data_IF_375120164209
#
_entry.id   IF_375120164209
#
_cell.length_a   1.000
_cell.length_b   1.000
_cell.length_c   1.000
_cell.angle_alpha   90.00
_cell.angle_beta   90.00
_cell.angle_gamma   90.00
#
_symmetry.space_group_name_H-M   'P 1'
#
loop_
_entity.id
_entity.type
_entity.pdbx_description
1 polymer ?
#
# COMPACT_ATOMS: atom_id res chain seq x y z
N UNK A 1 -18.47 5.91 -28.25
CA UNK A 1 -19.00 4.82 -26.70
C UNK A 1 -17.92 4.54 -26.14
N UNK A 2 -17.06 4.98 -24.88
CA UNK A 2 -16.32 4.68 -24.35
C UNK A 2 -16.71 3.92 -22.95
N UNK A 3 -16.21 2.99 -22.83
CA UNK A 3 -17.28 2.02 -21.28
C UNK A 3 -16.34 2.97 -20.00
N UNK A 4 -16.92 3.38 -19.34
CA UNK A 4 -16.83 3.66 -18.41
C UNK A 4 -16.58 2.73 -17.04
N UNK A 5 -15.35 2.12 -16.75
CA UNK A 5 -14.83 0.90 -16.23
C UNK A 5 -14.67 1.79 -14.55
N UNK A 6 -15.97 2.04 -13.44
CA UNK A 6 -16.60 1.86 -12.55
C UNK A 6 -15.69 0.65 -11.53
N UNK A 7 -14.14 1.29 -10.93
CA UNK A 7 -13.41 0.72 -9.87
C UNK A 7 -14.73 0.28 -9.15
N UNK A 8 -14.91 -0.88 -8.35
CA UNK A 8 -15.85 -1.04 -7.60
C UNK A 8 -14.26 -0.96 -5.85
N UNK A 9 -14.78 -0.35 -4.98
CA UNK A 9 -13.87 -0.35 -4.29
C UNK A 9 -13.86 -1.02 -3.18
N UNK A 10 -13.04 -2.35 -3.08
CA UNK A 10 -13.29 -3.70 -2.13
C UNK A 10 -12.85 -3.04 -0.97
N UNK A 11 -13.96 -3.05 -0.45
CA UNK A 11 -14.13 -3.08 1.56
C UNK A 11 -13.29 -4.10 2.06
N UNK A 12 -12.55 -3.93 2.59
CA UNK A 12 -11.45 -4.90 3.04
C UNK A 12 -12.05 -4.99 4.30
N UNK A 13 -13.03 -5.89 5.01
CA UNK A 13 -13.63 -6.49 5.83
C UNK A 13 -12.46 -6.86 7.32
N UNK A 14 -12.17 -6.52 8.15
CA UNK A 14 -11.04 -6.92 8.87
C UNK A 14 -11.76 -8.47 9.53
N UNK A 15 -10.73 -9.37 9.37
CA UNK A 15 -10.83 -10.98 9.50
C UNK A 15 -11.71 -11.61 11.37
N UNK A 16 -11.93 -9.75 11.81
CA UNK A 16 -12.27 -10.33 13.15
C UNK A 16 -14.08 -11.13 13.47
N UNK A 17 -14.52 -11.20 12.20
CA UNK A 17 -15.68 -11.80 12.39
C UNK A 17 -15.83 -13.52 11.53
N UNK A 18 -15.16 -13.84 10.62
CA UNK A 18 -15.13 -15.23 9.89
C UNK A 18 -14.14 -15.85 10.44
N UNK A 19 -12.71 -15.32 11.31
CA UNK A 19 -11.91 -16.02 11.87
C UNK A 19 -13.02 -17.07 13.13
N UNK A 20 -13.30 -16.07 13.98
CA UNK A 20 -14.30 -16.38 15.39
C UNK A 20 -15.79 -17.37 15.08
N UNK A 21 -16.04 -17.08 13.85
CA UNK A 21 -17.11 -18.43 13.47
C UNK A 21 -16.53 -19.56 13.32
N UNK A 22 -15.33 -19.43 12.47
CA UNK A 22 -14.25 -20.81 12.78
C UNK A 22 -13.87 -21.34 13.35
N UNK A 23 -13.55 -20.66 14.72
CA UNK A 23 -13.34 -21.04 16.04
C UNK A 23 -14.59 -21.72 16.36
N UNK A 24 -15.57 -21.05 16.65
CA UNK A 24 -16.89 -21.84 16.95
C UNK A 24 -17.12 -23.15 16.36
N UNK A 25 -17.13 -23.27 14.96
CA UNK A 25 -17.74 -24.53 14.21
C UNK A 25 -16.97 -25.26 14.87
N UNK A 26 -15.51 -25.05 14.76
CA UNK A 26 -14.53 -26.35 14.94
C UNK A 26 -14.68 -26.52 16.48
N UNK A 27 -14.97 -25.59 17.32
CA UNK A 27 -15.49 -26.12 19.02
C UNK A 27 -16.93 -26.91 18.88
N UNK A 28 -17.83 -26.43 18.00
CA UNK A 28 -19.15 -27.00 18.25
C UNK A 28 -19.11 -28.56 17.80
N UNK A 29 -18.40 -28.72 16.78
CA UNK A 29 -18.00 -29.85 15.87
C UNK A 29 -17.21 -30.84 16.70
N UNK A 30 -16.14 -30.45 17.92
CA UNK A 30 -15.43 -31.40 18.24
C UNK A 30 -16.25 -32.09 19.59
N UNK A 31 -17.27 -30.88 20.21
CA UNK A 31 -18.14 -30.98 21.21
C UNK A 31 -19.17 -32.15 20.67
N UNK A 32 -19.92 -32.08 19.84
CA UNK A 32 -21.09 -32.45 19.23
C UNK A 32 -20.72 -33.80 18.86
N UNK A 33 -19.56 -34.51 18.35
CA UNK A 33 -18.53 -35.60 17.68
C UNK A 33 -17.76 -35.91 19.03
N UNK A 34 -17.41 -35.32 20.35
CA UNK A 34 -17.16 -36.84 21.46
C UNK A 34 -18.05 -37.04 21.84
N UNK A 35 -19.38 -36.45 22.35
CA UNK A 35 -20.18 -36.98 23.06
C UNK A 35 -20.71 -38.24 22.05
N UNK A 36 -20.91 -38.15 20.84
CA UNK A 36 -21.09 -39.46 19.82
C UNK A 36 -20.48 -40.77 20.18
N UNK A 37 -18.96 -40.23 20.43
CA UNK A 37 -18.29 -41.06 20.49
C UNK A 37 -18.28 -42.15 21.96
N UNK A 38 -18.70 -41.03 22.70
CA UNK A 38 -18.74 -41.28 24.62
C UNK A 38 -17.12 -40.76 24.90
N UNK A 39 -16.68 -40.07 24.35
CA UNK A 39 -16.02 -39.17 25.43
C UNK A 39 -15.90 -39.01 26.91
N UNK A 40 -15.02 -39.30 27.93
CA UNK A 40 -15.38 -38.78 28.69
C UNK A 40 -15.64 -37.22 29.41
N UNK A 41 -16.04 -36.83 30.23
CA UNK A 41 -16.84 -35.74 30.02
C UNK A 41 -15.33 -35.07 30.56
N UNK A 42 -14.20 -35.01 30.89
CA UNK A 42 -13.19 -34.85 31.59
C UNK A 42 -12.31 -34.29 30.04
N UNK A 43 -12.68 -35.33 28.86
CA UNK A 43 -12.41 -34.29 28.00
C UNK A 43 -12.48 -33.38 26.74
N UNK A 44 -14.28 -33.49 27.09
CA UNK A 44 -14.79 -32.59 26.70
C UNK A 44 -14.44 -31.24 27.32
N UNK A 45 -14.43 -31.00 28.63
CA UNK A 45 -13.86 -29.85 29.58
C UNK A 45 -12.54 -29.83 29.18
N UNK A 46 -11.91 -30.64 28.76
CA UNK A 46 -10.31 -30.18 28.15
C UNK A 46 -9.90 -29.23 26.90
N UNK A 47 -10.67 -29.86 26.10
CA UNK A 47 -11.09 -29.45 24.59
C UNK A 47 -11.57 -27.92 24.68
N UNK A 48 -13.04 -27.99 25.42
CA UNK A 48 -13.62 -26.37 25.76
C UNK A 48 -12.79 -25.86 26.38
N UNK A 49 -12.28 -25.99 27.37
CA UNK A 49 -11.03 -24.99 28.28
C UNK A 49 -10.14 -24.22 27.55
N UNK A 50 -9.29 -25.20 26.39
CA UNK A 50 -8.35 -25.15 25.52
C UNK A 50 -8.81 -24.31 24.96
N UNK A 51 -10.08 -24.19 23.58
CA UNK A 51 -10.63 -23.41 23.22
C UNK A 51 -10.61 -22.32 23.59
N UNK A 52 -11.36 -22.14 24.43
CA UNK A 52 -11.59 -20.77 25.49
C UNK A 52 -10.18 -20.10 25.79
N UNK A 53 -8.82 -20.42 26.10
CA UNK A 53 -7.93 -19.82 26.62
C UNK A 53 -7.10 -19.35 25.56
N UNK A 54 -7.40 -20.29 24.03
CA UNK A 54 -7.05 -19.83 22.58
C UNK A 54 -7.88 -18.68 22.16
N UNK A 55 -9.37 -18.78 22.45
CA UNK A 55 -9.90 -17.62 22.05
C UNK A 55 -9.73 -16.14 22.97
N UNK A 56 -8.91 -16.26 23.75
CA UNK A 56 -8.73 -15.37 24.99
C UNK A 56 -7.22 -14.75 24.61
N UNK A 57 -6.31 -15.44 24.30
CA UNK A 57 -4.59 -14.95 23.81
C UNK A 57 -5.12 -14.23 22.64
N UNK A 58 -5.70 -15.18 21.57
CA UNK A 58 -6.54 -14.54 20.11
C UNK A 58 -7.03 -13.15 20.57
N UNK A 59 -7.85 -12.63 21.15
CA UNK A 59 -8.24 -11.69 21.96
C UNK A 59 -6.88 -10.22 21.82
N UNK A 60 -6.55 -11.14 23.34
CA UNK A 60 -5.25 -10.21 23.85
C UNK A 60 -3.94 -9.91 23.42
N UNK A 61 -3.39 -10.69 22.43
CA UNK A 61 -1.77 -10.74 21.59
C UNK A 61 -2.66 -10.66 20.24
N UNK A 62 -3.09 -9.61 19.46
CA UNK A 62 -3.47 -10.37 18.13
C UNK A 62 -2.03 -10.56 17.04
N UNK A 63 -0.69 -10.00 17.74
CA UNK A 63 0.10 -10.17 16.92
C UNK A 63 0.83 -11.73 17.09
N UNK A 64 0.55 -12.22 17.48
CA UNK A 64 0.57 -13.99 17.84
C UNK A 64 -0.62 -14.60 17.32
N UNK A 65 -1.72 -14.47 17.07
CA UNK A 65 -2.83 -14.96 17.11
C UNK A 65 -2.83 -16.08 16.23
N UNK A 66 -2.09 -16.00 14.81
CA UNK A 66 -2.21 -16.42 13.79
C UNK A 66 -1.20 -17.93 13.92
N UNK A 67 0.39 -17.52 14.73
CA UNK A 67 0.92 -18.72 14.86
C UNK A 67 0.43 -20.22 15.90
N UNK A 68 -0.50 -19.32 16.95
CA UNK A 68 -1.05 -19.74 18.21
C UNK A 68 -2.50 -20.82 17.71
N UNK A 69 -3.04 -20.21 16.80
CA UNK A 69 -4.10 -20.90 16.57
C UNK A 69 -3.70 -21.88 15.41
N UNK A 70 -2.43 -22.16 14.53
CA UNK A 70 -1.63 -23.02 14.11
C UNK A 70 -1.24 -24.17 15.00
N UNK A 71 -0.62 -23.83 16.31
CA UNK A 71 0.05 -24.86 16.93
C UNK A 71 -1.36 -25.55 17.24
N UNK A 72 -2.18 -25.16 18.01
CA UNK A 72 -3.50 -25.34 18.31
C UNK A 72 -4.38 -26.76 17.11
N UNK A 73 -4.22 -26.43 16.08
CA UNK A 73 -4.89 -26.55 15.07
C UNK A 73 -3.96 -28.69 14.91
N UNK A 74 -2.47 -28.45 14.81
CA UNK A 74 -2.23 -29.39 14.88
C UNK A 74 -2.22 -30.19 16.25
N UNK A 75 -2.03 -29.70 17.04
CA UNK A 75 -2.36 -30.44 18.58
C UNK A 75 -3.51 -31.07 18.46
N UNK A 76 -4.65 -30.13 18.14
CA UNK A 76 -6.17 -31.07 17.93
C UNK A 76 -5.94 -31.80 16.95
N UNK A 77 -5.01 -31.71 15.81
CA UNK A 77 -4.99 -32.86 14.79
C UNK A 77 -4.65 -34.55 15.37
N UNK A 78 -3.46 -33.79 15.47
CA UNK A 78 -2.57 -35.28 16.85
C UNK A 78 -3.01 -36.25 17.61
N UNK A 79 -3.93 -35.06 18.30
CA UNK A 79 -5.22 -35.89 19.86
C UNK A 79 -5.96 -36.14 18.90
N UNK A 80 -7.07 -36.10 17.91
CA UNK A 80 -7.82 -37.01 17.29
C UNK A 80 -7.56 -37.95 16.79
N UNK A 81 -6.20 -37.90 16.00
CA UNK A 81 -5.63 -39.03 15.00
C UNK A 81 -5.47 -39.90 15.99
N UNK A 82 -4.73 -39.62 17.55
CA UNK A 82 -4.52 -40.92 18.31
C UNK A 82 -5.51 -41.16 19.01
N UNK A 83 -6.57 -40.60 19.17
CA UNK A 83 -8.00 -41.22 19.59
C UNK A 83 -8.94 -41.91 18.96
N UNK A 84 -8.83 -41.83 17.62
CA UNK A 84 -9.52 -42.75 16.97
C UNK A 84 -9.10 -44.54 16.49
N UNK A 85 -9.54 -45.38 16.54
CA UNK A 85 -9.28 -46.99 16.34
C UNK A 85 -9.42 -46.93 14.83
N UNK A 86 -8.83 -46.59 14.01
CA UNK A 86 -8.75 -46.75 12.45
C UNK A 86 -9.24 -45.97 11.63
N UNK A 87 -10.39 -45.10 12.37
CA UNK A 87 -11.15 -44.17 11.42
C UNK A 87 -10.56 -42.80 10.71
N UNK A 88 -9.99 -43.33 10.15
CA UNK A 88 -8.74 -42.42 9.63
C UNK A 88 -9.72 -41.09 8.46
N UNK A 89 -10.78 -40.78 8.28
CA UNK A 89 -12.06 -39.99 7.78
C UNK A 89 -12.11 -38.65 8.04
N UNK A 90 -11.61 -38.37 9.44
CA UNK A 90 -12.72 -37.26 9.95
C UNK A 90 -11.20 -36.46 10.61
N UNK A 91 -10.01 -36.71 9.92
CA UNK A 91 -8.64 -35.32 9.80
C UNK A 91 -8.60 -34.55 9.26
N UNK A 92 -9.16 -34.98 7.89
CA UNK A 92 -9.18 -33.98 6.91
C UNK A 92 -9.82 -32.65 6.91
N UNK A 93 -10.96 -32.52 7.64
CA UNK A 93 -11.54 -31.22 7.74
C UNK A 93 -11.30 -30.24 8.38
N UNK A 94 -10.62 -30.41 9.51
CA UNK A 94 -9.74 -29.61 10.52
C UNK A 94 -8.34 -29.58 9.94
N UNK A 95 -7.80 -30.31 9.19
CA UNK A 95 -6.27 -30.08 8.39
C UNK A 95 -6.71 -29.06 7.11
N UNK A 96 -7.50 -28.65 6.53
CA UNK A 96 -8.56 -27.80 5.56
C UNK A 96 -8.80 -26.71 6.26
N UNK A 97 -9.26 -26.72 7.43
CA UNK A 97 -9.62 -25.31 7.88
C UNK A 97 -8.16 -24.53 8.56
N UNK A 98 -7.34 -25.25 8.76
CA UNK A 98 -6.24 -24.95 9.91
C UNK A 98 -5.36 -24.30 8.45
N UNK A 99 -5.15 -24.95 6.84
CA UNK A 99 -5.05 -24.94 6.72
C UNK A 99 -5.01 -23.41 5.31
N UNK A 100 -6.96 -22.98 5.40
CA UNK A 100 -7.30 -21.70 4.75
C UNK A 100 -6.75 -20.57 5.84
N UNK A 101 -6.95 -21.12 6.88
CA UNK A 101 -6.82 -19.54 8.06
C UNK A 101 -4.92 -19.16 8.36
N UNK A 102 -4.07 -20.36 7.81
CA UNK A 102 -2.80 -20.14 7.73
C UNK A 102 -2.67 -19.39 6.22
N UNK A 103 -3.40 -19.50 5.29
CA UNK A 103 -3.66 -19.18 3.93
C UNK A 103 -3.65 -18.07 4.31
N UNK A 104 -4.68 -17.49 4.43
CA UNK A 104 -5.93 -16.26 4.44
C UNK A 104 -4.85 -15.02 5.41
N UNK A 105 -3.75 -16.00 6.32
CA UNK A 105 -3.15 -15.03 7.36
C UNK A 105 -1.71 -14.72 6.85
N UNK A 106 -0.91 -15.45 5.98
CA UNK A 106 0.00 -15.48 5.17
C UNK A 106 -0.37 -14.39 3.75
N UNK A 107 -1.28 -14.57 3.74
CA UNK A 107 -2.16 -13.17 2.54
C UNK A 107 -1.99 -12.06 3.16
N UNK A 108 -2.63 -12.03 4.32
CA UNK A 108 -2.76 -10.54 5.05
C UNK A 108 -1.80 -10.10 5.41
N UNK A 109 -0.41 -11.08 5.78
CA UNK A 109 0.69 -10.39 6.83
C UNK A 109 1.16 -9.81 5.25
N UNK A 110 1.26 -10.61 3.92
CA UNK A 110 1.88 -9.94 2.94
C UNK A 110 1.34 -8.77 2.16
N UNK A 111 -0.01 -8.83 2.47
CA UNK A 111 -0.35 -7.43 2.03
C UNK A 111 -0.12 -6.70 3.45
N UNK A 112 0.19 -6.55 4.65
CA UNK A 112 0.49 -5.62 5.75
C UNK A 112 1.81 -5.09 5.47
N UNK A 113 2.56 -6.35 5.25
CA UNK A 113 4.18 -6.22 4.90
C UNK A 113 4.64 -5.71 3.12
N UNK A 114 3.05 -5.39 2.65
CA UNK A 114 2.87 -4.43 1.26
C UNK A 114 2.79 -3.23 1.14
N UNK A 115 1.93 -2.86 3.13
CA UNK A 115 1.99 -1.24 3.43
C UNK A 115 2.99 -0.75 3.71
N UNK A 116 3.57 0.17 3.46
CA UNK A 116 4.85 0.56 3.93
C UNK A 116 4.68 1.35 5.62
N UNK A 117 5.65 1.14 6.39
CA UNK A 117 5.69 1.72 7.36
C UNK A 117 5.38 3.16 7.04
N UNK A 118 4.41 4.08 7.69
CA UNK A 118 4.07 5.18 7.48
C UNK A 118 3.41 5.48 6.06
N UNK A 119 2.76 4.78 5.90
CA UNK A 119 1.53 5.25 4.57
C UNK A 119 0.48 6.59 4.59
N UNK A 120 0.33 6.82 5.89
CA UNK A 120 -0.54 8.17 6.22
C UNK A 120 0.45 9.03 6.28
N UNK A 121 1.58 9.14 6.87
CA UNK A 121 2.69 10.22 6.52
C UNK A 121 3.50 10.46 5.54
N UNK A 122 3.42 11.68 4.68
CA UNK A 122 4.02 12.19 3.57
C UNK A 122 5.28 12.50 4.00
N UNK A 123 6.35 12.34 3.14
CA UNK A 123 7.86 11.91 3.44
C UNK A 123 8.02 13.62 2.36
N UNK A 124 9.11 14.71 2.30
CA UNK A 124 9.30 15.77 1.63
C UNK A 124 10.99 15.53 1.26
N UNK A 125 11.36 15.41 0.12
CA UNK A 125 12.44 15.73 -0.22
C UNK A 125 12.53 16.87 -1.20
N UNK A 126 13.76 17.48 -1.29
CA UNK A 126 14.09 18.45 -1.96
C UNK A 126 15.63 19.21 -2.34
N UNK A 127 15.68 19.32 -3.85
CA UNK A 127 17.17 19.01 -4.31
C UNK A 127 17.83 20.56 -4.82
N UNK A 128 18.69 20.70 -4.39
CA UNK A 128 19.29 21.72 -4.48
C UNK A 128 20.37 20.98 -5.60
N UNK A 129 20.77 21.94 -6.72
CA UNK A 129 21.83 21.69 -7.55
C UNK A 129 23.71 22.33 -7.08
N UNK A 130 23.80 23.00 -6.17
CA UNK A 130 25.09 23.46 -6.17
C UNK A 130 25.50 22.92 -4.91
N UNK A 131 24.74 22.47 -4.60
CA UNK A 131 25.23 21.42 -2.97
C UNK A 131 24.80 19.87 -2.80
N UNK A 132 24.42 19.65 -3.88
CA UNK A 132 23.91 18.30 -3.73
C UNK A 132 22.87 17.57 -2.36
N UNK A 133 22.44 18.82 -1.90
CA UNK A 133 22.06 18.80 -0.42
C UNK A 133 20.86 18.08 -0.55
N UNK A 134 20.25 16.99 -0.38
CA UNK A 134 18.71 16.72 0.10
C UNK A 134 18.65 16.70 1.30
N UNK A 135 17.40 18.01 0.92
CA UNK A 135 17.05 17.62 2.77
C UNK A 135 15.36 17.14 2.90
N UNK A 136 15.39 16.34 3.17
CA UNK A 136 14.47 15.15 3.64
C UNK A 136 13.62 15.79 5.14
N UNK A 137 12.56 15.81 4.95
CA UNK A 137 11.47 15.75 6.02
C UNK A 137 10.21 14.99 6.44
N UNK A 138 9.97 14.60 7.57
CA UNK A 138 8.45 13.98 7.72
C UNK A 138 7.19 14.87 7.93
N UNK A 139 6.48 14.66 7.19
CA UNK A 139 4.90 15.44 7.08
C UNK A 139 5.06 16.84 7.35
N UNK A 140 5.52 17.50 6.31
CA UNK A 140 5.76 19.20 5.59
C UNK A 140 4.00 19.28 6.18
N UNK A 141 3.72 21.04 6.64
CA UNK A 141 2.89 21.13 6.64
C UNK A 141 2.73 22.17 4.78
N UNK A 142 1.14 21.57 4.28
CA UNK A 142 1.37 21.91 2.80
C UNK A 142 1.51 23.17 2.41
N UNK A 143 0.96 23.99 3.07
CA UNK A 143 1.52 25.79 2.89
C UNK A 143 3.16 25.84 2.83
N UNK A 144 3.99 24.82 3.15
CA UNK A 144 5.77 24.92 3.43
C UNK A 144 5.73 24.07 2.17
N UNK A 145 5.42 23.22 1.77
CA UNK A 145 5.82 22.20 0.82
C UNK A 145 5.30 23.29 -0.62
N UNK A 146 4.15 23.86 -0.82
CA UNK A 146 4.13 25.27 -1.67
C UNK A 146 4.56 25.77 -1.61
N UNK A 147 5.27 26.35 -0.37
CA UNK A 147 6.71 27.77 -0.54
C UNK A 147 7.79 27.31 -1.10
N UNK A 148 7.95 26.24 -1.12
CA UNK A 148 9.41 25.14 -1.82
C UNK A 148 9.00 25.21 -3.39
N UNK A 149 7.88 24.79 -3.53
CA UNK A 149 8.03 24.69 -5.37
C UNK A 149 7.95 26.34 -5.56
N UNK A 150 7.27 27.53 -5.38
CA UNK A 150 6.75 28.72 -5.80
C UNK A 150 8.32 28.95 -5.26
N UNK A 151 9.38 28.42 -5.04
CA UNK A 151 10.67 29.03 -4.90
C UNK A 151 11.68 27.89 -5.75
N UNK A 152 11.40 27.23 -6.67
CA UNK A 152 11.61 26.52 -7.85
C UNK A 152 12.33 27.85 -8.58
N UNK A 153 13.93 27.87 -9.08
CA UNK A 153 14.04 28.53 -10.05
C UNK A 153 14.98 27.61 -11.35
N UNK A 154 14.99 26.62 -11.14
CA UNK A 154 15.96 25.87 -12.40
C UNK A 154 17.19 26.12 -11.97
N UNK A 155 18.04 26.30 -11.02
CA UNK A 155 19.33 26.64 -10.51
C UNK A 155 19.44 25.82 -9.37
N UNK A 156 19.29 26.89 -8.61
CA UNK A 156 19.90 26.32 -6.89
C UNK A 156 18.56 25.20 -6.67
N UNK A 157 17.87 25.42 -7.18
CA UNK A 157 16.18 25.31 -6.19
C UNK A 157 15.55 24.16 -7.64
N UNK A 158 16.09 23.05 -7.65
CA UNK A 158 15.44 22.43 -9.23
C UNK A 158 14.27 21.29 -8.87
N UNK A 159 14.04 20.99 -7.47
CA UNK A 159 12.85 20.38 -7.59
C UNK A 159 12.32 20.06 -6.31
N UNK A 160 11.12 19.10 -5.80
CA UNK A 160 10.53 18.41 -4.88
C UNK A 160 10.06 17.33 -5.09
N UNK A 161 10.40 16.10 -4.04
CA UNK A 161 9.43 15.08 -4.35
C UNK A 161 8.62 14.82 -3.07
N UNK A 162 7.12 14.73 -2.85
CA UNK A 162 6.65 13.98 -1.80
C UNK A 162 6.28 12.23 -2.26
N UNK A 163 6.77 11.98 -1.02
CA UNK A 163 6.33 10.66 -0.97
C UNK A 163 5.24 10.21 -0.51
N UNK A 164 4.14 9.52 -0.57
CA UNK A 164 2.89 8.95 0.08
C UNK A 164 2.52 7.59 -0.61
N UNK A 165 3.58 6.61 0.50
CA UNK A 165 3.63 5.19 0.16
C UNK A 165 2.10 4.55 -0.28
N UNK A 166 1.66 4.11 -0.84
CA UNK A 166 2.90 3.71 -2.20
C UNK A 166 3.16 4.84 -3.29
N UNK A 167 2.04 5.74 -3.79
CA UNK A 167 2.46 6.76 -4.05
C UNK A 167 3.79 8.06 -4.40
N UNK A 168 4.20 8.55 -5.22
CA UNK A 168 5.06 9.49 -4.95
C UNK A 168 4.47 10.73 -6.24
N UNK A 169 4.39 11.91 -6.06
CA UNK A 169 4.45 12.77 -6.13
C UNK A 169 5.84 13.52 -6.27
N UNK A 170 6.59 14.39 -8.15
CA UNK A 170 7.78 15.22 -8.00
C UNK A 170 6.74 16.55 -8.80
N UNK A 171 7.93 17.15 -8.09
CA UNK A 171 7.95 18.50 -9.27
C UNK A 171 9.59 19.30 -9.55
N UNK A 172 9.52 20.00 -10.42
CA UNK A 172 11.15 19.95 -10.90
C UNK A 172 10.83 21.10 -11.90
N UNK A 173 11.94 22.16 -12.05
CA UNK A 173 11.60 22.84 -12.98
C UNK A 173 11.81 24.14 -12.41
N UNK A 174 11.65 25.77 -13.22
CA UNK A 174 11.62 26.56 -12.91
C UNK A 174 10.35 27.34 -12.23
N UNK A 175 10.04 27.96 -11.17
CA UNK A 175 8.28 28.48 -11.01
C UNK A 175 7.95 29.73 -11.66
N UNK A 176 8.57 30.31 -12.43
CA UNK A 176 8.36 31.60 -13.61
C UNK A 176 8.27 30.61 -15.22
N UNK A 177 8.89 29.35 -15.16
CA UNK A 177 8.80 28.93 -16.32
C UNK A 177 7.94 27.46 -16.38
N UNK A 178 8.72 26.86 -17.07
CA UNK A 178 7.97 25.22 -17.61
C UNK A 178 8.35 24.63 -16.61
N UNK A 179 7.62 23.80 -15.64
CA UNK A 179 7.70 23.09 -14.59
C UNK A 179 7.23 21.28 -14.96
N UNK A 180 8.18 20.56 -14.72
CA UNK A 180 7.50 19.02 -14.78
C UNK A 180 6.76 18.86 -14.02
N UNK A 181 5.56 17.90 -13.66
CA UNK A 181 4.88 17.46 -12.65
C UNK A 181 4.54 16.40 -12.41
N UNK A 182 5.19 15.61 -12.31
CA UNK A 182 5.28 13.63 -12.38
C UNK A 182 4.50 12.80 -11.15
N UNK A 183 3.53 12.33 -11.49
CA UNK A 183 3.00 11.25 -10.29
C UNK A 183 3.05 9.44 -10.62
N UNK A 184 3.47 9.28 -9.94
CA UNK A 184 3.34 7.70 -9.46
C UNK A 184 2.53 7.18 -8.76
N UNK A 185 1.18 6.54 -9.09
CA UNK A 185 0.59 6.25 -7.83
C UNK A 185 0.96 4.83 -7.06
N UNK A 186 1.88 4.19 -7.79
CA UNK A 186 2.47 2.94 -6.68
C UNK A 186 4.05 3.08 -7.30
N UNK A 187 4.40 3.61 -6.48
CA UNK A 187 6.35 2.71 -6.76
C UNK A 187 6.75 1.32 -6.75
N UNK A 188 5.80 0.49 -6.01
CA UNK A 188 6.24 -0.88 -5.02
C UNK A 188 6.12 -1.55 -6.47
N UNK A 189 5.31 -1.54 -7.81
CA UNK A 189 5.10 -2.46 -8.78
C UNK A 189 6.73 -1.96 -9.40
N UNK A 190 6.75 -3.33 -10.29
CA UNK A 190 8.01 -3.82 -11.15
C UNK A 190 8.35 -2.56 -12.44
N UNK A 191 6.89 -2.30 -13.12
CA UNK A 191 7.25 -1.33 -13.54
C UNK A 191 6.23 -0.14 -13.45
N UNK A 192 6.63 1.01 -12.35
CA UNK A 192 5.63 1.87 -11.98
C UNK A 192 5.24 2.26 -13.32
N UNK A 193 3.89 3.37 -13.39
CA UNK A 193 3.14 3.86 -14.47
C UNK A 193 3.88 5.35 -13.78
N UNK A 194 3.69 5.95 -14.60
CA UNK A 194 4.16 7.35 -14.54
C UNK A 194 2.98 8.62 -15.59
N UNK A 195 2.39 9.11 -14.76
CA UNK A 195 1.32 10.81 -15.49
C UNK A 195 2.05 11.68 -14.86
N UNK A 196 1.73 12.80 -15.81
CA UNK A 196 2.80 13.98 -15.81
C UNK A 196 0.82 15.25 -16.32
N UNK A 197 1.05 16.22 -15.83
CA UNK A 197 0.13 17.19 -15.58
C UNK A 197 0.80 18.24 -17.03
N UNK A 198 -0.54 18.12 -17.90
CA UNK A 198 -0.07 18.09 -19.09
C UNK A 198 -1.09 19.83 -18.99
N UNK A 199 0.22 20.81 -18.99
CA UNK A 199 -0.69 22.06 -19.26
C UNK A 199 -0.94 22.26 -20.84
N UNK A 200 -2.04 22.68 -21.22
CA UNK A 200 -2.51 23.49 -22.58
C UNK A 200 -1.74 24.52 -23.00
N UNK A 201 -0.97 25.04 -22.50
CA UNK A 201 -0.78 26.34 -22.06
C UNK A 201 0.08 27.04 -23.46
N UNK A 202 -0.54 27.28 -24.52
CA UNK A 202 0.00 28.41 -25.69
C UNK A 202 1.17 28.15 -26.54
N UNK A 203 1.49 27.07 -26.15
CA UNK A 203 3.03 26.27 -27.43
C UNK A 203 2.58 25.25 -27.96
N UNK A 204 3.10 25.51 -29.33
CA UNK A 204 2.59 24.37 -30.51
C UNK A 204 2.97 23.06 -29.39
N UNK A 205 2.14 22.22 -29.86
CA UNK A 205 2.01 20.80 -28.92
C UNK A 205 2.97 19.79 -29.48
N UNK A 206 4.09 20.33 -30.14
CA UNK A 206 5.53 19.65 -30.44
C UNK A 206 6.49 20.25 -29.98
N UNK A 207 6.56 21.72 -29.77
CA UNK A 207 7.82 22.33 -29.19
C UNK A 207 8.50 22.27 -28.07
N UNK A 208 9.68 21.72 -27.96
CA UNK A 208 10.74 21.29 -26.74
C UNK A 208 10.87 22.82 -25.68
N UNK A 209 11.02 22.05 -24.50
CA UNK A 209 11.27 23.07 -23.46
C UNK A 209 12.41 22.53 -22.44
N UNK A 210 13.34 23.67 -22.31
CA UNK A 210 14.45 22.75 -21.18
C UNK A 210 13.56 23.03 -19.71
N UNK A 211 13.83 22.00 -19.17
CA UNK A 211 13.43 21.86 -17.55
C UNK A 211 14.66 21.54 -16.97
N UNK A 212 15.25 22.15 -16.10
CA UNK A 212 16.18 21.79 -15.39
C UNK A 212 16.21 21.06 -14.18
N UNK A 213 16.41 20.13 -13.64
CA UNK A 213 16.49 19.03 -12.43
C UNK A 213 17.85 18.37 -11.96
N UNK A 214 17.77 19.17 -10.91
CA UNK A 214 19.18 18.60 -10.52
C UNK A 214 20.47 18.57 -11.38
N UNK A 215 20.67 19.29 -11.59
CA UNK A 215 21.63 19.74 -12.42
C UNK A 215 21.66 18.62 -14.08
N UNK A 216 20.37 18.32 -14.69
CA UNK A 216 20.32 17.52 -15.29
C UNK A 216 19.25 18.87 -16.40
N UNK A 217 19.69 19.05 -17.51
CA UNK A 217 18.84 19.65 -18.49
C UNK A 217 18.40 18.31 -19.12
N UNK A 218 16.69 18.92 -18.76
CA UNK A 218 15.79 17.94 -19.91
C UNK A 218 15.06 18.57 -20.41
N UNK A 219 15.14 18.12 -22.58
CA UNK A 219 14.24 18.86 -23.13
C UNK A 219 13.11 17.86 -23.24
N UNK A 220 11.76 18.61 -23.08
CA UNK A 220 10.68 17.46 -22.88
C UNK A 220 9.69 18.43 -23.68
N UNK A 221 8.65 17.91 -24.16
CA UNK A 221 7.61 18.56 -25.15
C UNK A 221 6.72 19.30 -24.05
N UNK A 222 6.35 20.42 -24.55
CA UNK A 222 5.41 21.08 -24.07
C UNK A 222 4.26 20.41 -23.37
N UNK A 223 3.41 19.47 -23.43
CA UNK A 223 2.81 18.80 -23.54
C UNK A 223 2.81 18.10 -22.28
N UNK A 224 4.44 17.70 -22.22
CA UNK A 224 4.88 16.87 -21.03
C UNK A 224 5.20 17.86 -19.85
N UNK A 225 4.91 19.53 -19.56
CA UNK A 225 5.09 20.34 -19.02
C UNK A 225 3.90 20.99 -18.49
N UNK A 226 3.82 21.95 -17.60
CA UNK A 226 3.34 22.92 -16.80
C UNK A 226 3.73 24.18 -16.19
N UNK A 227 2.57 24.94 -15.78
CA UNK A 227 3.05 26.31 -15.08
C UNK A 227 3.06 26.06 -13.71
N UNK A 228 3.14 27.05 -12.56
CA UNK A 228 3.18 27.15 -10.94
C UNK A 228 1.73 26.85 -10.74
N UNK A 229 1.09 27.26 -11.42
CA UNK A 229 -1.03 27.42 -11.01
C UNK A 229 -1.05 25.70 -10.91
N UNK A 230 -1.27 24.99 -11.56
CA UNK A 230 -1.60 23.54 -12.08
C UNK A 230 -1.07 22.79 -11.40
N UNK A 231 0.72 23.34 -11.15
CA UNK A 231 1.39 22.09 -10.22
C UNK A 231 1.01 22.38 -8.42
N UNK A 232 1.03 23.53 -8.31
CA UNK A 232 0.17 24.13 -6.85
C UNK A 232 -0.50 23.17 -6.55
N UNK A 233 -1.71 22.96 -7.45
CA UNK A 233 -3.23 22.80 -7.27
C UNK A 233 -3.20 20.73 -7.49
N UNK A 234 -2.11 20.31 -8.17
CA UNK A 234 -1.90 18.95 -7.87
C UNK A 234 -0.63 18.32 -6.95
N UNK A 235 -0.37 19.37 -6.46
CA UNK A 235 0.38 19.31 -4.96
C UNK A 235 -0.46 19.29 -3.73
N UNK A 236 -1.45 20.45 -3.98
CA UNK A 236 -2.42 20.22 -2.76
C UNK A 236 -3.23 19.29 -2.78
N UNK A 237 -3.42 18.63 -3.82
CA UNK A 237 -4.58 17.73 -3.59
C UNK A 237 -3.59 16.04 -3.66
N UNK A 238 -2.51 16.15 -3.87
CA UNK A 238 -1.81 14.90 -3.39
C UNK A 238 -1.18 14.57 -2.10
N UNK A 239 -0.76 15.55 -1.55
CA UNK A 239 -0.67 15.53 0.00
C UNK A 239 -1.99 15.70 0.86
N UNK A 240 -2.99 16.26 -0.17
CA UNK A 240 -4.74 15.48 1.31
C UNK A 240 -4.58 14.03 1.03
N UNK A 241 -4.45 13.74 -0.02
CA UNK A 241 -5.17 12.15 -0.70
C UNK A 241 -4.42 11.49 -0.93
N UNK A 242 -3.12 11.54 -1.21
CA UNK A 242 -2.15 10.79 -1.80
C UNK A 242 -2.75 10.37 -3.30
N UNK A 243 -3.22 11.15 -3.92
CA UNK A 243 -4.16 10.57 -5.92
C UNK A 243 -4.02 11.93 -6.35
N UNK A 244 -4.24 12.19 -7.63
CA UNK A 244 -4.09 12.75 -8.51
C UNK A 244 -5.63 14.17 -8.33
N UNK A 245 -5.12 15.40 -8.48
CA UNK A 245 -6.30 16.22 -9.04
C UNK A 245 -6.97 16.07 -9.77
N UNK A 246 -8.44 16.26 -8.94
CA UNK A 246 -9.75 16.40 -10.18
C UNK A 246 -9.54 17.48 -10.59
N UNK A 247 -9.83 17.35 -12.23
CA UNK A 247 -9.55 18.45 -13.12
C UNK A 247 -8.23 19.09 -13.55
N UNK A 248 -7.68 18.06 -12.87
CA UNK A 248 -6.23 18.33 -13.88
C UNK A 248 -5.88 17.73 -14.92
N UNK A 249 -5.21 17.85 -16.19
CA UNK A 249 -5.21 17.02 -17.10
C UNK A 249 -3.94 16.11 -17.22
N UNK A 250 -3.92 14.93 -16.03
CA UNK A 250 -3.00 14.13 -16.10
C UNK A 250 -2.98 12.82 -17.36
N UNK A 251 -1.82 12.77 -17.95
CA UNK A 251 -1.40 12.17 -18.95
C UNK A 251 -0.68 10.99 -18.57
N UNK A 252 -1.07 9.87 -19.08
CA UNK A 252 0.03 9.17 -19.01
C UNK A 252 1.24 9.11 -19.79
N UNK A 253 2.45 9.35 -19.13
CA UNK A 253 3.63 9.13 -20.29
C UNK A 253 4.02 8.32 -19.91
N UNK A 254 4.26 7.44 -21.35
CA UNK A 254 5.22 6.47 -21.69
C UNK A 254 6.90 6.35 -22.50
N UNK A 255 6.35 7.56 -22.73
CA UNK A 255 8.00 8.48 -22.91
C UNK A 255 9.11 8.85 -21.38
N UNK A 256 8.15 8.88 -20.41
CA UNK A 256 8.66 9.27 -19.26
C UNK A 256 9.62 8.29 -18.64
N UNK A 257 10.08 7.46 -19.41
CA UNK A 257 11.50 6.38 -18.72
C UNK A 257 12.57 7.43 -18.77
N UNK A 258 12.78 8.28 -19.45
CA UNK A 258 13.64 9.57 -19.10
C UNK A 258 13.50 10.89 -18.20
N UNK A 259 12.40 10.70 -17.46
CA UNK A 259 11.96 11.80 -17.26
C UNK A 259 11.90 10.29 -15.52
N UNK A 260 11.71 9.34 -14.96
CA UNK A 260 12.30 8.38 -14.78
C UNK A 260 13.03 8.26 -14.19
N UNK A 261 14.23 8.41 -14.87
CA UNK A 261 15.75 8.81 -14.93
C UNK A 261 16.22 9.52 -13.84
N UNK A 262 15.22 10.91 -14.14
CA UNK A 262 15.64 11.86 -13.17
C UNK A 262 15.25 12.25 -12.16
N UNK A 263 13.91 11.45 -11.81
CA UNK A 263 13.71 11.63 -10.90
C UNK A 263 14.31 10.38 -9.87
N UNK A 264 14.56 9.39 -10.08
CA UNK A 264 15.48 8.04 -9.62
C UNK A 264 16.90 8.19 -9.45
N UNK A 265 17.11 8.81 -9.83
CA UNK A 265 18.83 10.11 -9.62
C UNK A 265 18.78 10.71 -8.63
N UNK A 266 17.89 11.03 -8.02
CA UNK A 266 17.61 11.91 -7.18
C UNK A 266 17.33 10.99 -5.02
N UNK A 267 17.18 9.88 -6.02
CA UNK A 267 17.13 8.79 -4.46
C UNK A 267 15.86 8.30 -3.75
#
# INVERSE_FOLDING_TARGET
>A
MGATRTRVGRVVRRPGVLGYLGALVVLGGGAALGTRAGAGVGLLAAVALGGLVLAFVALLLPRLSGSAMALVGIGGLILLANAGDGRGVFVWPGAVGLGATLATEVLWRRQEARRPPGADTARLRTFHDEAGELVERADPPAAETGRLVERLDGRSRTGVSVLRPPARLDVGGDARGPLLVALCEDTTVKRPVWSVVASEAAHPPDAEVSVRVAGIDAFLPTRSTTTLGPALAALEAFLLTGRPAEGVPWRADTEAEDLRAVFDNLG
#
